data_IF_036026662452
#
_entry.id   IF_036026662452
#
_cell.length_a   1.000
_cell.length_b   1.000
_cell.length_c   1.000
_cell.angle_alpha   90.00
_cell.angle_beta   90.00
_cell.angle_gamma   90.00
#
_symmetry.space_group_name_H-M   'P 1'
#
loop_
_entity.id
_entity.type
_entity.pdbx_description
1 polymer ?
#
# COMPACT_ATOMS: atom_id res chain seq x y z
N UNK A 1 88.24 -22.94 -30.30
CA UNK A 1 88.26 -22.05 -28.64
C UNK A 1 88.13 -20.55 -28.73
N UNK A 2 88.07 -20.35 -30.31
CA UNK A 2 87.39 -18.74 -30.34
C UNK A 2 85.92 -18.90 -30.86
N UNK A 3 85.07 -19.59 -30.95
CA UNK A 3 84.08 -20.19 -31.05
C UNK A 3 83.13 -20.10 -30.02
N UNK A 4 83.57 -20.24 -28.78
CA UNK A 4 82.66 -19.96 -27.28
C UNK A 4 82.75 -18.95 -26.61
N UNK A 5 83.97 -18.10 -26.74
CA UNK A 5 83.86 -17.06 -26.43
C UNK A 5 83.05 -15.65 -26.86
N UNK A 6 82.46 -15.97 -28.52
CA UNK A 6 81.25 -15.09 -29.29
C UNK A 6 79.68 -15.54 -28.51
N UNK A 7 79.72 -16.81 -28.12
CA UNK A 7 78.41 -17.34 -28.19
C UNK A 7 77.87 -16.78 -26.57
N UNK A 8 79.06 -16.34 -25.33
CA UNK A 8 78.66 -15.81 -24.42
C UNK A 8 78.92 -14.69 -24.58
N UNK A 9 79.61 -13.68 -25.36
CA UNK A 9 79.31 -12.28 -25.56
C UNK A 9 78.14 -11.91 -26.34
N UNK A 10 77.62 -12.73 -26.62
CA UNK A 10 76.60 -12.58 -27.62
C UNK A 10 74.76 -12.71 -26.44
N UNK A 11 74.76 -13.81 -25.57
CA UNK A 11 74.36 -13.90 -24.79
C UNK A 11 73.88 -12.92 -23.66
N UNK A 12 75.04 -12.42 -23.28
CA UNK A 12 75.76 -11.68 -22.21
C UNK A 12 75.09 -10.05 -22.54
N UNK A 13 74.96 -9.26 -23.99
CA UNK A 13 74.51 -8.25 -24.67
C UNK A 13 73.11 -8.56 -25.03
N UNK A 14 72.62 -9.75 -25.01
CA UNK A 14 70.70 -9.74 -24.99
C UNK A 14 69.79 -9.45 -23.54
N UNK A 15 70.82 -9.91 -22.60
CA UNK A 15 70.41 -9.98 -21.37
C UNK A 15 70.17 -8.31 -20.52
N UNK A 16 70.88 -7.60 -21.17
CA UNK A 16 71.13 -6.44 -20.58
C UNK A 16 70.43 -5.08 -21.02
N UNK A 17 69.38 -5.39 -21.92
CA UNK A 17 68.11 -4.36 -22.22
C UNK A 17 66.78 -4.90 -21.81
N UNK A 18 66.26 -5.53 -21.02
CA UNK A 18 65.23 -5.21 -20.36
C UNK A 18 64.74 -3.89 -19.65
N UNK A 19 63.73 -3.27 -20.64
CA UNK A 19 63.35 -1.55 -20.11
C UNK A 19 63.30 -2.13 -18.73
N UNK A 20 64.13 -0.85 -17.71
CA UNK A 20 63.48 -0.44 -16.28
C UNK A 20 62.52 0.21 -15.96
N UNK A 21 61.34 -0.08 -15.33
CA UNK A 21 60.18 0.65 -15.19
C UNK A 21 59.32 -0.27 -15.41
N UNK A 22 58.36 -0.26 -13.79
CA UNK A 22 56.83 -0.98 -14.38
C UNK A 22 56.04 -0.40 -15.15
N UNK A 23 55.09 -1.21 -15.95
CA UNK A 23 54.57 -1.08 -17.01
C UNK A 23 53.48 -0.14 -16.67
N UNK A 24 53.03 1.28 -16.64
CA UNK A 24 51.13 1.70 -16.35
C UNK A 24 50.80 2.28 -17.35
N UNK A 25 49.56 1.93 -17.09
CA UNK A 25 48.36 2.96 -18.21
C UNK A 25 48.16 4.22 -17.24
N UNK A 26 47.58 5.33 -17.79
CA UNK A 26 47.75 6.37 -17.25
C UNK A 26 46.40 7.38 -17.90
N UNK A 27 45.25 8.23 -16.97
CA UNK A 27 44.18 9.01 -17.65
C UNK A 27 44.84 10.18 -16.64
N UNK A 28 44.56 11.23 -17.57
CA UNK A 28 44.08 12.97 -17.18
C UNK A 28 43.04 12.59 -15.99
N UNK A 29 43.09 13.92 -15.55
CA UNK A 29 41.74 14.18 -14.37
C UNK A 29 41.49 15.01 -15.38
N UNK A 30 39.83 14.83 -15.09
CA UNK A 30 39.21 15.91 -15.97
C UNK A 30 38.38 16.18 -15.16
N UNK A 31 37.32 17.68 -15.58
CA UNK A 31 36.03 17.56 -14.74
C UNK A 31 34.99 17.23 -15.95
N UNK A 32 33.97 16.46 -14.99
CA UNK A 32 32.89 15.82 -15.29
C UNK A 32 31.60 16.06 -14.65
N UNK A 33 30.66 15.57 -15.03
CA UNK A 33 28.89 15.63 -14.51
C UNK A 33 29.20 13.99 -13.65
N UNK A 34 29.50 13.48 -12.18
CA UNK A 34 29.20 12.26 -11.83
C UNK A 34 27.95 12.27 -11.30
N UNK A 35 27.45 10.71 -11.61
CA UNK A 35 26.41 10.39 -11.14
C UNK A 35 25.94 9.43 -9.88
N UNK A 36 25.92 9.57 -9.21
CA UNK A 36 25.92 8.65 -8.31
C UNK A 36 24.86 7.84 -8.33
N UNK A 37 24.38 6.12 -8.38
CA UNK A 37 23.52 5.70 -8.96
C UNK A 37 23.45 4.52 -7.92
N UNK A 38 21.95 3.94 -7.59
CA UNK A 38 21.53 2.74 -7.02
C UNK A 38 20.99 1.65 -7.54
N UNK A 39 21.86 0.86 -7.82
CA UNK A 39 20.69 -0.19 -8.40
C UNK A 39 20.02 -0.82 -7.99
N UNK A 40 18.99 -1.39 -8.31
CA UNK A 40 18.07 -2.18 -8.03
C UNK A 40 17.27 -3.25 -8.77
N UNK A 41 16.40 -3.92 -8.50
CA UNK A 41 15.83 -4.94 -9.68
C UNK A 41 13.95 -4.94 -8.64
N UNK A 42 12.99 -5.43 -9.73
CA UNK A 42 12.04 -5.22 -8.80
C UNK A 42 11.11 -6.00 -10.11
N UNK A 43 9.27 -5.93 -9.75
CA UNK A 43 8.57 -6.25 -10.93
C UNK A 43 7.56 -4.26 -10.90
N UNK A 44 6.88 -4.64 -11.71
CA UNK A 44 6.24 -3.63 -11.99
C UNK A 44 4.53 -3.86 -11.67
N UNK A 45 4.05 -3.33 -11.42
CA UNK A 45 2.88 -3.06 -10.45
C UNK A 45 1.90 -1.55 -11.04
N UNK A 46 0.75 -1.82 -11.18
CA UNK A 46 -0.14 -0.85 -10.73
C UNK A 46 -0.07 0.15 -9.01
N UNK A 47 -0.66 1.61 -9.52
CA UNK A 47 -0.33 2.04 -8.46
C UNK A 47 -1.36 1.70 -7.54
N UNK A 48 -2.53 1.36 -7.93
CA UNK A 48 -3.72 1.45 -7.31
C UNK A 48 -4.47 0.13 -7.70
N UNK A 49 -4.32 -1.10 -6.94
CA UNK A 49 -5.19 -2.33 -7.04
C UNK A 49 -6.20 -2.63 -6.10
N UNK A 50 -7.11 -3.09 -6.59
CA UNK A 50 -8.44 -3.33 -5.83
C UNK A 50 -8.76 -4.96 -5.96
N UNK A 51 -8.81 -5.89 -4.89
CA UNK A 51 -9.08 -7.21 -4.69
C UNK A 51 -10.26 -7.14 -4.30
N UNK A 52 -11.29 -7.94 -5.71
CA UNK A 52 -12.58 -8.11 -4.92
C UNK A 52 -12.81 -9.40 -4.53
N UNK A 53 -13.64 -9.50 -3.23
CA UNK A 53 -13.56 -10.63 -2.50
C UNK A 53 -15.10 -10.88 -2.14
N UNK A 54 -16.33 -11.57 -1.44
CA UNK A 54 -17.39 -11.71 -1.29
C UNK A 54 -17.61 -11.22 -0.28
N UNK A 55 -18.14 -10.93 0.40
CA UNK A 55 -18.89 -10.81 1.24
C UNK A 55 -19.68 -11.85 2.45
N UNK A 56 -20.63 -12.73 0.62
CA UNK A 56 -21.54 -13.96 1.32
C UNK A 56 -21.02 -14.83 0.75
N UNK A 57 -20.86 -16.40 1.15
CA UNK A 57 -20.74 -17.30 0.85
C UNK A 57 -22.40 -18.06 -0.38
N UNK A 58 -21.39 -18.47 -1.18
CA UNK A 58 -22.26 -19.23 -2.13
C UNK A 58 -21.75 -19.47 -3.66
N UNK A 59 -22.76 -20.27 -4.42
CA UNK A 59 -22.32 -20.41 -5.70
C UNK A 59 -22.52 -19.28 -6.85
N UNK A 60 -21.76 -19.18 -7.74
CA UNK A 60 -21.44 -18.02 -8.62
C UNK A 60 -22.53 -18.40 -10.09
N UNK A 61 -23.59 -17.76 -9.67
CA UNK A 61 -24.83 -18.60 -10.93
C UNK A 61 -24.58 -17.20 -12.18
N UNK A 62 -23.65 -16.20 -12.06
CA UNK A 62 -23.71 -15.55 -12.89
C UNK A 62 -22.59 -14.77 -13.29
N UNK A 63 -21.64 -14.41 -13.98
CA UNK A 63 -20.19 -14.04 -14.85
C UNK A 63 -20.31 -13.40 -15.51
N UNK A 64 -20.04 -11.76 -15.37
CA UNK A 64 -20.22 -10.77 -16.17
C UNK A 64 -19.55 -9.91 -17.43
N UNK A 65 -18.03 -10.97 -16.71
CA UNK A 65 -16.81 -10.22 -16.69
C UNK A 65 -16.14 -11.21 -17.05
N UNK A 66 -14.73 -10.79 -18.08
CA UNK A 66 -13.77 -12.12 -18.50
C UNK A 66 -12.23 -10.99 -18.05
N UNK A 67 -11.38 -11.55 -18.00
CA UNK A 67 -9.79 -10.75 -17.64
C UNK A 67 -9.58 -10.09 -19.13
N UNK A 68 -8.70 -9.40 -18.78
CA UNK A 68 -8.73 -7.76 -19.46
C UNK A 68 -10.05 -6.95 -20.01
N UNK A 69 -11.06 -6.87 -19.44
CA UNK A 69 -12.00 -6.35 -19.62
C UNK A 69 -11.58 -4.98 -19.03
N UNK A 70 -12.30 -4.15 -19.32
CA UNK A 70 -12.78 -2.53 -18.70
C UNK A 70 -13.97 -2.36 -18.08
N UNK A 71 -14.10 -2.36 -16.55
CA UNK A 71 -14.84 -1.92 -16.20
C UNK A 71 -15.08 -0.40 -15.56
N UNK A 72 -16.09 0.01 -15.07
CA UNK A 72 -16.87 1.51 -14.62
C UNK A 72 -16.87 0.95 -13.29
N UNK A 73 -16.78 2.55 -12.13
CA UNK A 73 -17.74 1.80 -10.77
C UNK A 73 -19.08 1.68 -10.90
N UNK A 74 -19.61 0.92 -10.05
CA UNK A 74 -20.80 0.21 -10.11
C UNK A 74 -21.18 -0.72 -10.65
N UNK A 75 -20.46 -0.88 -11.87
CA UNK A 75 -21.05 -2.10 -12.57
C UNK A 75 -21.09 -3.41 -12.24
N UNK A 76 -21.61 -4.44 -12.82
CA UNK A 76 -22.02 -5.43 -12.33
C UNK A 76 -21.29 -6.71 -12.97
N UNK A 77 -20.21 -7.53 -11.77
CA UNK A 77 -19.53 -7.97 -12.30
C UNK A 77 -19.88 -9.62 -11.90
N UNK A 78 -20.98 -9.75 -10.85
CA UNK A 78 -21.02 -11.20 -10.96
C UNK A 78 -22.13 -11.04 -9.67
N UNK A 79 -22.50 -12.42 -9.46
CA UNK A 79 -23.80 -12.42 -8.82
C UNK A 79 -23.68 -14.26 -8.27
N UNK A 80 -23.64 -13.96 -6.79
CA UNK A 80 -23.86 -15.15 -6.22
C UNK A 80 -25.40 -15.92 -5.71
N UNK A 81 -25.73 -17.47 -5.72
CA UNK A 81 -26.86 -17.69 -5.52
C UNK A 81 -27.38 -16.70 -4.65
N UNK A 82 -28.82 -15.89 -5.04
CA UNK A 82 -29.54 -15.38 -4.31
C UNK A 82 -30.47 -16.00 -2.96
N UNK A 83 -30.79 -17.32 -3.88
CA UNK A 83 -32.43 -17.97 -3.32
C UNK A 83 -32.77 -18.20 -1.69
N UNK A 84 -31.49 -18.63 -0.82
CA UNK A 84 -31.57 -18.27 0.61
C UNK A 84 -31.32 -16.88 1.21
N UNK A 85 -30.84 -15.95 0.65
CA UNK A 85 -30.91 -14.60 1.02
C UNK A 85 -32.41 -13.83 0.48
N UNK A 86 -32.93 -14.71 -0.82
CA UNK A 86 -34.60 -14.21 -1.15
C UNK A 86 -35.29 -14.69 0.00
N UNK A 87 -35.37 -15.93 0.40
CA UNK A 87 -36.18 -16.60 1.36
C UNK A 87 -35.95 -16.18 2.74
N UNK A 88 -35.19 -15.76 3.17
CA UNK A 88 -34.27 -14.85 4.08
C UNK A 88 -35.26 -13.59 4.55
N UNK A 89 -35.83 -12.92 3.49
CA UNK A 89 -36.07 -11.83 3.02
C UNK A 89 -37.44 -11.49 3.35
N UNK A 90 -38.17 -12.75 2.62
CA UNK A 90 -39.86 -12.89 2.59
C UNK A 90 -40.29 -13.49 4.11
N UNK A 91 -39.30 -14.34 4.75
CA UNK A 91 -39.34 -14.50 6.27
C UNK A 91 -39.48 -13.39 6.89
N UNK A 92 -38.36 -12.46 6.95
CA UNK A 92 -38.84 -11.02 7.43
C UNK A 92 -39.58 -10.12 6.88
N UNK A 93 -40.10 -10.27 6.19
CA UNK A 93 -41.50 -9.58 5.51
C UNK A 93 -42.65 -10.31 6.37
N UNK A 94 -42.66 -10.93 6.28
CA UNK A 94 -43.51 -11.84 7.26
C UNK A 94 -43.68 -11.41 8.75
N UNK A 95 -42.35 -11.54 9.52
CA UNK A 95 -41.99 -11.00 10.52
C UNK A 95 -42.46 -9.98 10.78
N UNK A 96 -42.18 -8.76 10.12
CA UNK A 96 -42.67 -7.52 10.41
C UNK A 96 -44.29 -7.13 9.89
N UNK A 97 -44.79 -7.86 9.20
CA UNK A 97 -46.01 -7.96 9.01
C UNK A 97 -47.04 -8.29 10.47
N UNK A 98 -46.49 -9.27 10.84
CA UNK A 98 -46.93 -9.97 11.85
C UNK A 98 -46.97 -8.80 13.37
N UNK A 99 -45.59 -8.30 13.40
CA UNK A 99 -45.46 -7.22 14.43
C UNK A 99 -46.82 -6.17 14.09
N UNK A 100 -46.55 -5.21 13.16
CA UNK A 100 -47.75 -4.82 12.85
C UNK A 100 -49.13 -4.44 13.22
N UNK A 101 -49.60 -6.19 12.69
CA UNK A 101 -50.50 -6.52 13.11
C UNK A 101 -51.38 -6.74 14.73
N UNK A 102 -50.02 -6.88 15.46
CA UNK A 102 -50.23 -6.75 17.04
C UNK A 102 -49.45 -5.73 17.18
N UNK A 103 -48.97 -4.19 17.04
CA UNK A 103 -49.12 -3.13 17.12
C UNK A 103 -50.40 -2.41 16.72
N UNK A 104 -51.02 -2.90 15.44
CA UNK A 104 -52.50 -2.37 15.16
C UNK A 104 -53.70 -2.84 16.28
N UNK A 105 -53.60 -4.30 16.42
CA UNK A 105 -54.34 -4.67 17.83
C UNK A 105 -54.26 -3.75 19.26
N UNK A 106 -52.60 -3.31 19.12
CA UNK A 106 -52.76 -3.17 20.82
C UNK A 106 -53.28 -1.30 20.13
N UNK A 107 -53.20 -0.97 19.55
CA UNK A 107 -53.52 0.55 19.16
C UNK A 107 -55.57 0.28 19.30
N UNK A 108 -56.14 -0.38 18.49
CA UNK A 108 -57.39 -0.64 18.53
C UNK A 108 -58.10 -0.80 20.42
N UNK A 109 -57.14 -1.22 20.89
CA UNK A 109 -57.53 -1.39 22.74
C UNK A 109 -57.74 -0.02 23.33
N UNK A 110 -56.76 0.45 22.80
CA UNK A 110 -56.75 2.28 23.37
C UNK A 110 -58.23 3.04 23.11
N UNK A 111 -58.15 2.70 21.64
CA UNK A 111 -59.11 3.21 21.36
C UNK A 111 -60.64 2.79 21.79
N UNK A 112 -61.01 1.51 22.17
CA UNK A 112 -61.97 0.53 22.94
C UNK A 112 -62.09 0.89 24.91
N UNK A 113 -60.76 1.36 25.54
CA UNK A 113 -60.73 1.78 26.89
C UNK A 113 -61.88 3.06 26.57
N UNK A 114 -61.18 4.17 25.68
CA UNK A 114 -61.47 5.51 25.17
C UNK A 114 -62.72 5.49 25.36
N UNK A 115 -63.39 4.51 24.57
CA UNK A 115 -65.05 4.87 24.39
C UNK A 115 -65.63 4.39 25.36
N UNK A 116 -65.04 3.20 26.30
CA UNK A 116 -65.74 3.27 28.13
C UNK A 116 -65.04 4.47 28.60
N UNK A 117 -64.77 4.78 28.52
CA UNK A 117 -64.45 6.20 29.91
C UNK A 117 -64.77 7.18 29.08
N UNK A 118 -65.45 7.51 28.31
CA UNK A 118 -66.79 8.40 27.68
C UNK A 118 -68.07 8.22 28.33
N UNK A 119 -68.18 6.93 28.27
CA UNK A 119 -69.66 5.98 28.51
C UNK A 119 -69.62 6.39 30.79
N UNK A 120 -68.41 6.05 31.17
CA UNK A 120 -68.13 6.44 32.52
C UNK A 120 -68.23 7.57 32.91
N UNK A 121 -68.16 8.59 31.89
CA UNK A 121 -67.93 10.39 32.01
C UNK A 121 -69.01 10.75 31.88
N UNK A 122 -69.96 10.26 30.92
CA UNK A 122 -71.50 10.67 30.93
C UNK A 122 -72.07 9.82 32.16
N UNK A 123 -72.25 9.03 32.75
CA UNK A 123 -72.62 8.17 33.82
C UNK A 123 -72.22 9.73 35.06
N UNK A 124 -70.78 9.98 35.30
CA UNK A 124 -70.51 10.38 36.40
C UNK A 124 -70.97 12.29 36.09
N UNK A 125 -71.51 12.41 34.92
CA UNK A 125 -72.31 13.50 34.64
C UNK A 125 -73.77 13.63 35.00
N UNK A 126 -73.80 11.89 34.87
CA UNK A 126 -75.23 11.77 35.47
C UNK A 126 -75.71 12.01 36.97
N UNK A 127 -74.81 11.44 37.75
CA UNK A 127 -74.42 11.74 39.09
C UNK A 127 -74.20 12.46 40.06
N UNK A 128 -73.37 13.66 39.23
CA UNK A 128 -73.30 15.18 39.73
C UNK A 128 -74.59 16.21 39.39
N UNK A 129 -75.38 15.23 38.50
CA UNK A 129 -76.59 16.63 38.12
C UNK A 129 -77.83 15.91 39.13
N UNK A 130 -77.40 14.89 39.48
CA UNK A 130 -78.51 14.11 40.64
C UNK A 130 -77.86 14.38 42.43
N UNK A 131 -76.86 14.83 42.33
CA UNK A 131 -76.09 14.81 43.53
C UNK A 131 -76.21 16.77 43.61
N UNK A 132 -75.86 17.83 42.62
CA UNK A 132 -76.68 19.11 42.79
C UNK A 132 -77.98 19.35 42.85
N UNK A 133 -78.87 18.98 42.41
CA UNK A 133 -80.07 18.48 42.84
C UNK A 133 -80.25 18.42 44.28
N UNK A 134 -79.63 17.33 44.68
CA UNK A 134 -79.82 16.92 46.66
C UNK A 134 -79.63 17.61 46.87
N UNK A 135 -78.41 18.02 46.58
CA UNK A 135 -77.49 19.31 47.35
C UNK A 135 -78.19 20.64 47.94
N UNK A 136 -79.28 20.71 46.94
CA UNK A 136 -80.00 22.26 46.94
C UNK A 136 -81.56 21.88 47.95
N UNK A 137 -81.88 20.39 47.97
CA UNK A 137 -82.96 20.28 48.63
C UNK A 137 -82.78 19.99 50.03
N UNK A 138 -81.27 19.69 50.31
CA UNK A 138 -80.78 19.23 51.57
C UNK A 138 -80.67 20.97 52.36
N UNK A 139 -80.06 21.79 51.52
CA UNK A 139 -79.76 23.33 51.96
C UNK A 139 -81.80 23.53 52.49
N UNK A 140 -82.42 23.05 51.42
CA UNK A 140 -83.99 23.46 51.77
C UNK A 140 -84.52 22.89 53.05
N UNK A 141 -83.95 21.79 53.41
CA UNK A 141 -84.42 20.96 54.38
C UNK A 141 -85.45 19.83 54.29
N UNK A 142 -85.71 19.69 53.15
CA UNK A 142 -86.69 19.02 52.09
C UNK A 142 -86.09 17.17 52.28
N UNK A 143 -85.00 17.11 51.95
CA UNK A 143 -84.27 15.50 52.16
C UNK A 143 -83.80 15.25 53.39
N UNK A 144 -83.70 14.31 53.81
CA UNK A 144 -82.45 13.48 54.65
C UNK A 144 -81.25 13.67 54.48
N UNK A 145 -80.17 13.59 55.81
CA UNK A 145 -78.66 14.06 55.58
C UNK A 145 -78.63 12.82 54.19
N UNK A 146 -79.24 11.48 55.45
CA UNK A 146 -79.00 9.78 54.29
C UNK A 146 -78.81 10.12 52.79
N UNK A 147 -80.08 10.58 52.97
CA UNK A 147 -80.16 10.92 50.82
C UNK A 147 -79.23 11.89 50.16
N UNK A 148 -78.44 13.55 50.59
CA UNK A 148 -77.48 13.71 50.53
C UNK A 148 -76.46 12.60 50.32
N UNK A 149 -75.84 12.20 51.48
CA UNK A 149 -74.67 11.25 51.64
C UNK A 149 -74.53 10.43 50.14
N UNK A 150 -75.81 9.60 50.40
CA UNK A 150 -75.93 8.84 49.30
C UNK A 150 -75.64 9.05 48.28
N UNK A 151 -76.02 10.27 47.40
CA UNK A 151 -75.50 10.96 46.19
C UNK A 151 -74.57 11.63 45.91
N UNK A 152 -73.71 11.87 47.78
CA UNK A 152 -72.01 12.07 47.21
C UNK A 152 -71.50 11.00 46.70
N UNK A 153 -71.53 9.84 47.74
CA UNK A 153 -71.52 8.75 47.55
C UNK A 153 -71.22 7.76 46.02
N UNK A 154 -72.44 8.16 45.50
CA UNK A 154 -72.62 7.67 44.25
C UNK A 154 -71.57 8.99 43.11
N UNK A 155 -70.71 10.11 43.25
CA UNK A 155 -70.16 10.88 42.44
C UNK A 155 -68.95 10.03 43.20
N UNK A 156 -68.89 10.22 44.02
CA UNK A 156 -67.11 9.40 44.53
C UNK A 156 -66.72 8.44 43.89
N UNK A 157 -68.07 7.15 44.05
CA UNK A 157 -68.12 5.68 43.32
C UNK A 157 -67.42 6.01 41.39
N UNK A 158 -68.25 7.14 40.87
CA UNK A 158 -68.49 6.93 39.43
C UNK A 158 -67.07 7.76 39.44
N UNK A 159 -65.94 8.69 40.12
CA UNK A 159 -65.03 9.61 39.78
C UNK A 159 -64.03 8.70 40.09
N UNK A 160 -63.95 7.15 41.05
CA UNK A 160 -62.76 5.90 40.94
C UNK A 160 -63.13 5.20 39.91
N UNK A 161 -64.36 5.39 39.17
CA UNK A 161 -64.82 4.31 37.64
C UNK A 161 -63.54 5.28 37.01
N UNK A 162 -63.40 6.60 36.54
CA UNK A 162 -63.31 6.93 36.00
C UNK A 162 -61.18 7.04 36.28
N UNK A 163 -61.10 6.88 36.98
CA UNK A 163 -59.87 7.04 37.32
C UNK A 163 -59.16 5.59 36.75
N UNK A 164 -60.05 5.04 37.15
CA UNK A 164 -59.56 3.33 36.89
C UNK A 164 -59.41 3.18 35.60
N UNK A 165 -60.32 3.55 34.74
CA UNK A 165 -60.58 3.34 33.32
C UNK A 165 -59.53 4.50 32.38
N UNK A 166 -59.01 5.88 33.27
CA UNK A 166 -57.68 6.27 32.79
C UNK A 166 -56.13 5.28 33.19
N UNK A 167 -55.99 4.67 34.61
CA UNK A 167 -55.04 3.81 34.47
C UNK A 167 -55.12 2.56 33.68
N UNK A 168 -56.26 2.39 33.18
CA UNK A 168 -56.17 0.95 31.81
C UNK A 168 -55.78 2.10 30.53
N UNK A 169 -56.46 2.72 30.24
CA UNK A 169 -55.65 3.43 29.22
C UNK A 169 -54.36 3.49 29.23
N UNK A 170 -54.00 4.29 30.04
CA UNK A 170 -52.79 4.71 29.95
C UNK A 170 -51.75 2.85 30.27
N UNK A 171 -52.14 2.09 30.54
CA UNK A 171 -51.63 0.74 30.55
C UNK A 171 -51.42 0.28 29.25
N UNK A 172 -52.73 0.36 28.66
CA UNK A 172 -53.28 0.02 27.11
C UNK A 172 -52.10 1.15 25.93
N UNK A 173 -51.65 2.18 26.57
CA UNK A 173 -50.54 3.17 25.68
C UNK A 173 -49.47 2.60 26.10
N UNK A 174 -49.30 2.35 26.86
CA UNK A 174 -47.49 1.85 27.12
C UNK A 174 -47.48 0.24 26.71
N UNK A 175 -48.73 -0.74 26.03
CA UNK A 175 -48.31 -1.86 25.59
C UNK A 175 -48.15 -1.73 24.32
N UNK A 176 -49.37 -0.40 23.73
CA UNK A 176 -49.05 0.39 22.47
C UNK A 176 -47.65 0.29 21.77
N UNK A 177 -46.75 1.11 22.97
CA UNK A 177 -45.70 1.52 22.68
C UNK A 177 -44.55 0.50 22.85
N UNK A 178 -44.72 -0.42 23.84
CA UNK A 178 -43.90 -1.86 23.47
C UNK A 178 -43.62 -2.72 21.94
N UNK A 179 -45.38 -2.68 21.71
CA UNK A 179 -45.42 -3.31 20.55
C UNK A 179 -45.09 -2.53 19.30
N UNK A 180 -45.02 -1.06 19.37
CA UNK A 180 -44.27 -0.05 18.74
C UNK A 180 -42.72 -0.24 18.38
N UNK A 181 -41.82 -0.52 19.19
CA UNK A 181 -40.53 -0.89 19.77
C UNK A 181 -40.31 -2.20 19.04
N UNK A 182 -41.22 -3.20 19.02
CA UNK A 182 -41.32 -4.91 18.30
C UNK A 182 -41.24 -4.82 16.94
N UNK A 183 -41.92 -3.39 16.54
CA UNK A 183 -41.99 -3.04 14.61
C UNK A 183 -40.53 -2.94 14.48
N UNK A 184 -40.30 -1.42 15.19
CA UNK A 184 -38.69 -1.44 14.97
C UNK A 184 -37.72 -1.95 15.16
N UNK A 185 -38.00 -3.23 16.04
CA UNK A 185 -36.77 -4.18 16.04
C UNK A 185 -37.25 -4.68 14.75
N UNK A 186 -38.01 -5.47 14.61
CA UNK A 186 -38.64 -6.27 12.88
C UNK A 186 -37.82 -5.39 11.92
N UNK A 187 -38.30 -3.93 11.96
CA UNK A 187 -37.61 -3.58 10.74
C UNK A 187 -36.05 -3.30 10.39
N UNK A 188 -35.29 -3.38 11.77
CA UNK A 188 -33.93 -3.25 11.79
C UNK A 188 -33.65 -4.25 11.21
N UNK A 189 -33.97 -5.93 11.73
CA UNK A 189 -33.55 -7.02 11.21
C UNK A 189 -33.89 -7.46 9.50
N UNK A 190 -35.06 -6.81 9.13
CA UNK A 190 -35.31 -6.99 7.95
C UNK A 190 -34.33 -5.86 6.85
N UNK A 191 -33.94 -5.37 7.50
CA UNK A 191 -33.31 -4.15 6.53
C UNK A 191 -31.77 -5.52 6.54
N UNK A 192 -30.80 -5.68 7.83
CA UNK A 192 -30.13 -6.55 7.54
C UNK A 192 -30.02 -7.51 6.68
N UNK A 193 -31.02 -8.69 6.80
CA UNK A 193 -31.66 -9.35 5.54
C UNK A 193 -31.44 -8.86 3.95
N UNK A 194 -32.02 -7.82 3.65
CA UNK A 194 -32.21 -7.12 2.49
C UNK A 194 -30.48 -6.38 2.28
N UNK A 195 -29.61 -6.30 2.97
CA UNK A 195 -28.40 -5.85 2.77
C UNK A 195 -27.20 -6.92 3.07
N UNK A 196 -27.71 -8.18 3.41
CA UNK A 196 -27.33 -9.50 2.91
C UNK A 196 -27.79 -10.06 1.61
N UNK A 197 -28.82 -9.97 1.44
CA UNK A 197 -29.50 -10.17 -0.23
C UNK A 197 -28.43 -9.19 -1.04
N UNK A 198 -28.31 -8.34 -0.57
CA UNK A 198 -27.30 -6.82 -2.02
C UNK A 198 -26.16 -7.64 -2.35
N UNK A 199 -25.54 -8.08 -1.22
CA UNK A 199 -24.46 -8.26 -0.89
C UNK A 199 -23.86 -9.70 -2.36
N UNK A 200 -25.29 -10.34 -2.41
CA UNK A 200 -24.94 -11.36 -3.55
C UNK A 200 -24.63 -10.79 -4.55
N UNK A 201 -24.91 -9.51 -4.75
CA UNK A 201 -24.74 -8.67 -6.08
C UNK A 201 -23.11 -8.47 -6.48
N UNK A 202 -22.18 -8.72 -6.63
CA UNK A 202 -21.06 -8.18 -6.31
C UNK A 202 -20.70 -7.22 -7.52
N UNK A 203 -20.52 -5.75 -7.00
CA UNK A 203 -20.19 -4.83 -8.35
C UNK A 203 -19.00 -4.11 -8.14
N UNK A 204 -18.32 -3.08 -9.16
CA UNK A 204 -16.91 -2.90 -9.62
C UNK A 204 -17.31 -1.59 -8.16
N UNK A 205 -15.90 -1.48 -6.99
CA UNK A 205 -15.64 0.00 -6.58
C UNK A 205 -15.09 0.77 -7.36
N UNK A 206 -14.29 0.57 -8.33
CA UNK A 206 -13.96 1.60 -9.17
C UNK A 206 -13.53 1.17 -10.61
N UNK A 207 -13.33 2.40 -11.27
CA UNK A 207 -12.82 2.24 -12.54
C UNK A 207 -11.61 1.68 -12.99
N UNK A 208 -11.37 0.48 -13.64
CA UNK A 208 -10.35 -0.20 -14.64
C UNK A 208 -10.10 -0.91 -15.24
N UNK A 209 -9.37 -1.83 -14.95
CA UNK A 209 -9.02 -3.50 -15.53
C UNK A 209 -9.16 -4.41 -14.97
N UNK A 210 -10.24 -5.45 -15.49
CA UNK A 210 -9.58 -6.61 -14.69
C UNK A 210 -8.10 -7.34 -14.92
N UNK A 211 -7.04 -7.16 -13.81
CA UNK A 211 -5.75 -7.85 -14.08
C UNK A 211 -5.76 -9.44 -13.71
N UNK A 212 -6.89 -9.85 -13.06
CA UNK A 212 -6.82 -11.28 -13.17
C UNK A 212 -8.09 -11.58 -12.58
N UNK A 213 -8.53 -12.83 -13.24
CA UNK A 213 -9.89 -13.21 -12.46
C UNK A 213 -9.78 -14.38 -12.66
N UNK A 214 -9.87 -15.11 -10.76
CA UNK A 214 -9.33 -16.45 -10.04
C UNK A 214 -10.37 -17.20 -10.10
N UNK A 215 -11.78 -17.05 -10.46
CA UNK A 215 -12.86 -18.22 -10.51
C UNK A 215 -13.70 -18.08 -11.92
N UNK A 216 -14.35 -19.33 -11.55
CA UNK A 216 -15.57 -19.51 -12.88
C UNK A 216 -16.97 -19.98 -12.25
N UNK A 217 -18.09 -19.76 -13.30
CA UNK A 217 -19.29 -20.05 -12.87
C UNK A 217 -19.49 -21.16 -12.74
N UNK A 218 -20.53 -21.21 -11.75
CA UNK A 218 -20.98 -22.35 -11.02
C UNK A 218 -19.56 -23.09 -9.99
N UNK A 219 -18.20 -22.41 -9.65
CA UNK A 219 -18.03 -21.94 -8.71
C UNK A 219 -18.38 -21.93 -7.14
N UNK A 220 -17.82 -22.45 -6.08
CA UNK A 220 -18.23 -22.26 -4.66
C UNK A 220 -17.68 -21.01 -4.26
N UNK A 221 -17.79 -20.17 -3.57
CA UNK A 221 -16.72 -19.45 -3.16
C UNK A 221 -17.52 -19.05 -1.63
N UNK A 222 -16.29 -18.61 -0.65
CA UNK A 222 -16.31 -18.25 0.46
C UNK A 222 -16.42 -16.68 0.88
N UNK A 223 -17.12 -16.19 1.52
CA UNK A 223 -17.22 -14.89 1.72
C UNK A 223 -16.52 -14.23 3.30
N UNK A 224 -16.27 -13.66 3.63
CA UNK A 224 -14.98 -12.37 4.29
C UNK A 224 -15.44 -12.40 5.87
N UNK A 225 -16.75 -12.62 5.68
CA UNK A 225 -17.13 -12.57 6.96
C UNK A 225 -16.76 -13.16 8.52
N UNK A 226 -16.24 -13.98 8.30
CA UNK A 226 -15.58 -15.05 9.38
C UNK A 226 -14.08 -15.52 9.50
N UNK A 227 -13.49 -15.87 7.87
CA UNK A 227 -12.14 -15.85 7.71
C UNK A 227 -11.72 -14.90 6.33
N UNK A 228 -10.49 -15.39 5.99
CA UNK A 228 -9.93 -14.63 4.35
C UNK A 228 -10.45 -15.24 3.31
N UNK A 229 -11.65 -14.39 2.71
CA UNK A 229 -12.45 -14.84 1.77
C UNK A 229 -11.62 -14.83 0.54
N UNK A 230 -12.21 -15.56 -0.45
CA UNK A 230 -11.97 -15.94 -1.91
C UNK A 230 -11.58 -15.07 -2.91
N UNK A 231 -10.50 -14.74 -3.25
CA UNK A 231 -10.33 -13.72 -4.08
C UNK A 231 -11.39 -14.00 -5.20
N UNK A 232 -11.92 -13.48 -5.80
CA UNK A 232 -12.57 -13.63 -6.73
C UNK A 232 -11.75 -12.98 -8.09
N UNK A 233 -11.60 -11.28 -8.30
CA UNK A 233 -10.96 -10.84 -9.00
C UNK A 233 -9.77 -9.70 -8.71
N UNK A 234 -8.70 -9.15 -9.42
CA UNK A 234 -8.31 -7.80 -9.12
C UNK A 234 -8.94 -6.92 -10.52
N UNK A 235 -9.28 -5.86 -9.46
CA UNK A 235 -9.33 -4.65 -10.65
C UNK A 235 -7.76 -3.54 -10.52
N UNK A 236 -7.56 -3.10 -11.63
CA UNK A 236 -6.11 -1.99 -11.40
C UNK A 236 -6.32 -1.27 -12.42
N UNK A 237 -5.96 0.06 -11.78
CA UNK A 237 -5.75 1.09 -12.92
C UNK A 237 -4.50 0.56 -14.00
N UNK A 238 -4.68 0.69 -15.02
CA UNK A 238 -3.28 0.59 -15.75
C UNK A 238 -2.90 1.40 -16.64
N UNK A 239 -3.44 2.53 -16.31
CA UNK A 239 -2.30 4.15 -16.63
C UNK A 239 -1.56 4.92 -15.90
N UNK A 240 -1.01 4.50 -14.36
CA UNK A 240 -0.34 4.63 -13.50
C UNK A 240 0.23 3.77 -13.35
N UNK A 241 1.29 3.31 -13.41
CA UNK A 241 2.37 2.44 -13.28
C UNK A 241 3.24 2.81 -12.35
N UNK A 242 3.56 1.53 -11.28
CA UNK A 242 5.03 1.70 -10.64
C UNK A 242 6.00 0.45 -10.76
N UNK A 243 7.02 0.64 -10.40
CA UNK A 243 7.83 -0.23 -10.10
C UNK A 243 8.30 -0.41 -8.44
N UNK A 244 7.72 -1.60 -8.33
CA UNK A 244 8.61 -1.85 -6.98
C UNK A 244 9.57 -3.03 -6.97
N UNK A 245 10.35 -2.02 -5.93
CA UNK A 245 11.99 -2.50 -6.12
C UNK A 245 12.58 -2.87 -4.68
N UNK A 246 13.30 -4.10 -4.85
CA UNK A 246 14.41 -4.57 -3.41
C UNK A 246 15.34 -3.52 -3.74
N UNK A 247 15.63 -2.65 -2.70
CA UNK A 247 16.83 -1.76 -2.54
C UNK A 247 17.57 -2.43 -1.80
N UNK A 248 18.93 -2.94 -0.89
CA UNK A 248 19.73 -3.28 0.05
C UNK A 248 19.73 -2.48 1.45
N UNK A 249 19.91 -2.61 2.49
CA UNK A 249 20.17 -2.18 3.52
C UNK A 249 21.19 -1.04 3.48
N UNK A 250 22.51 -0.94 2.91
CA UNK A 250 23.67 -0.33 2.67
C UNK A 250 23.49 1.23 1.91
N UNK A 251 22.27 0.05 0.94
CA UNK A 251 22.57 1.70 -0.47
C UNK A 251 20.66 2.34 0.00
N UNK A 252 19.67 2.37 1.26
CA UNK A 252 18.33 2.71 1.25
C UNK A 252 18.66 3.84 2.21
N UNK A 253 19.83 3.79 2.49
CA UNK A 253 20.38 5.06 3.05
C UNK A 253 20.50 6.48 2.20
N UNK A 254 20.92 6.25 0.91
CA UNK A 254 21.10 7.43 0.22
C UNK A 254 19.99 7.43 -0.39
N UNK A 255 19.28 6.58 -1.11
CA UNK A 255 17.84 6.86 -1.22
C UNK A 255 16.61 7.77 -0.86
N UNK A 256 16.38 9.33 -1.74
CA UNK A 256 15.73 9.65 -1.21
C UNK A 256 14.06 10.23 -2.19
N UNK A 257 13.11 10.67 -1.38
CA UNK A 257 11.66 10.59 -2.02
C UNK A 257 11.85 11.85 -3.32
N UNK A 258 11.46 11.64 -4.41
CA UNK A 258 11.28 12.35 -5.63
C UNK A 258 12.92 12.15 -6.15
N UNK A 259 13.84 11.36 -5.87
CA UNK A 259 14.68 11.08 -6.79
C UNK A 259 14.33 11.10 -7.89
N UNK A 260 15.08 10.71 -8.90
CA UNK A 260 15.15 10.64 -10.39
C UNK A 260 15.45 8.60 -10.91
N UNK A 261 15.04 8.25 -11.63
CA UNK A 261 15.15 6.74 -11.87
C UNK A 261 15.02 6.50 -12.92
N UNK A 262 16.10 5.84 -13.70
CA UNK A 262 16.21 5.16 -15.06
C UNK A 262 15.74 3.72 -14.58
N UNK A 263 14.85 3.36 -15.48
CA UNK A 263 13.82 2.45 -15.25
C UNK A 263 14.08 1.28 -16.83
N UNK A 264 14.44 0.00 -16.91
CA UNK A 264 14.83 -0.92 -17.80
C UNK A 264 13.80 -1.98 -17.64
N UNK A 265 12.70 -1.99 -18.15
CA UNK A 265 12.08 -3.20 -18.56
C UNK A 265 12.63 -4.58 -19.64
N UNK A 266 12.30 -5.71 -18.92
CA UNK A 266 12.89 -6.77 -19.91
C UNK A 266 11.99 -7.24 -20.41
N UNK A 267 10.56 -6.76 -20.90
CA UNK A 267 9.87 -6.72 -22.16
C UNK A 267 10.42 -5.73 -23.40
N UNK A 268 11.40 -4.87 -22.81
CA UNK A 268 11.34 -3.83 -23.89
C UNK A 268 12.89 -3.55 -23.60
N UNK A 269 13.88 -4.46 -24.13
CA UNK A 269 15.51 -4.50 -24.23
C UNK A 269 16.24 -3.38 -24.38
N UNK A 270 15.84 -2.24 -25.92
CA UNK A 270 15.87 -1.00 -26.37
C UNK A 270 15.59 0.08 -25.81
N UNK A 271 14.69 0.28 -24.65
CA UNK A 271 14.04 1.14 -24.54
C UNK A 271 14.40 1.37 -22.87
N UNK A 272 14.64 2.75 -22.29
CA UNK A 272 14.82 3.31 -20.93
C UNK A 272 13.69 3.95 -20.43
N UNK A 273 12.85 4.01 -19.64
CA UNK A 273 11.84 4.83 -19.10
C UNK A 273 12.46 5.58 -18.12
N UNK A 274 11.57 6.33 -17.63
CA UNK A 274 12.21 7.97 -16.57
C UNK A 274 10.61 7.37 -15.26
N UNK A 275 11.33 7.57 -14.09
CA UNK A 275 10.00 7.03 -12.79
C UNK A 275 10.99 8.13 -11.87
N UNK A 276 9.89 8.42 -10.96
CA UNK A 276 10.66 9.01 -9.96
C UNK A 276 9.90 8.32 -8.59
N UNK A 277 11.08 8.15 -7.51
CA UNK A 277 10.66 7.61 -6.15
C UNK A 277 9.59 8.07 -4.99
N UNK A 278 8.59 7.68 -5.22
CA UNK A 278 7.18 7.98 -4.64
C UNK A 278 7.37 7.39 -3.46
N UNK A 279 7.56 6.33 -2.11
CA UNK A 279 7.75 6.09 -1.21
C UNK A 279 9.27 4.98 -0.94
N UNK A 280 9.17 4.90 0.20
CA UNK A 280 10.17 4.05 0.85
C UNK A 280 10.10 3.35 1.79
N UNK A 281 9.64 2.10 2.06
CA UNK A 281 9.41 1.59 2.90
C UNK A 281 10.29 1.30 3.98
N UNK A 282 9.46 1.23 5.26
CA UNK A 282 10.07 1.90 6.72
C UNK A 282 10.42 0.90 7.78
N UNK A 283 10.24 -0.63 6.58
CA UNK A 283 10.16 -2.04 7.09
C UNK A 283 10.67 -2.67 6.59
N UNK A 284 11.85 -3.51 6.70
CA UNK A 284 12.27 -4.70 5.79
C UNK A 284 11.23 -5.89 5.25
N UNK A 285 11.63 -6.56 4.14
CA UNK A 285 10.73 -6.98 3.38
C UNK A 285 10.33 -8.26 3.96
N UNK A 286 11.28 -8.58 4.33
CA UNK A 286 11.23 -10.19 5.50
C UNK A 286 10.96 -10.13 6.93
N UNK A 287 10.94 -8.68 7.01
CA UNK A 287 10.06 -8.75 8.70
C UNK A 287 8.99 -8.93 8.65
N UNK A 288 7.94 -8.80 7.63
CA UNK A 288 6.60 -8.66 7.16
C UNK A 288 6.14 -9.68 7.21
N UNK A 289 6.97 -10.58 6.83
CA UNK A 289 6.77 -12.70 6.82
C UNK A 289 5.95 -13.36 8.32
N UNK A 290 5.99 -12.57 9.19
CA UNK A 290 5.55 -13.66 10.31
C UNK A 290 5.96 -14.72 10.63
N UNK A 291 6.72 -15.28 10.14
CA UNK A 291 7.55 -16.84 10.42
C UNK A 291 8.57 -16.31 11.66
N UNK A 292 8.31 -15.96 12.64
CA UNK A 292 9.14 -15.74 14.09
C UNK A 292 9.90 -17.31 14.42
N UNK A 293 10.38 -18.25 13.27
CA UNK A 293 11.03 -18.79 13.70
C UNK A 293 12.61 -19.41 13.23
N UNK A 294 13.26 -18.52 12.45
CA UNK A 294 14.06 -18.90 11.76
C UNK A 294 15.31 -17.34 11.91
N UNK A 295 15.92 -17.46 12.81
CA UNK A 295 17.09 -16.73 13.15
C UNK A 295 17.87 -17.17 12.08
N UNK A 296 18.03 -17.31 10.75
CA UNK A 296 18.32 -17.38 9.47
C UNK A 296 19.61 -15.91 9.52
N UNK A 297 20.85 -15.79 9.59
CA UNK A 297 21.71 -14.81 10.34
C UNK A 297 22.33 -14.33 8.88
N UNK A 298 22.11 -14.99 7.76
CA UNK A 298 23.12 -14.55 6.59
C UNK A 298 21.53 -14.39 5.42
N UNK A 299 20.70 -13.59 5.60
CA UNK A 299 19.53 -13.24 4.34
C UNK A 299 19.95 -11.88 5.04
N UNK A 300 20.60 -10.80 3.62
CA UNK A 300 20.40 -9.88 3.21
C UNK A 300 19.11 -9.02 3.09
N UNK A 301 19.54 -8.02 4.40
CA UNK A 301 18.15 -7.31 4.60
C UNK A 301 17.71 -6.05 3.09
N UNK A 302 16.32 -6.23 2.55
CA UNK A 302 15.85 -5.35 1.54
C UNK A 302 15.05 -4.91 1.98
N UNK A 303 14.83 -3.81 1.76
CA UNK A 303 13.88 -2.72 1.68
C UNK A 303 13.11 -2.36 0.88
N UNK A 304 11.70 -2.30 0.22
CA UNK A 304 10.73 -2.05 -1.05
C UNK A 304 10.85 -0.45 -0.95
N UNK A 305 10.83 -0.27 -2.32
CA UNK A 305 10.85 1.05 -3.25
C UNK A 305 10.32 0.73 -4.09
N UNK A 306 9.48 2.03 -3.91
CA UNK A 306 8.41 2.55 -5.47
C UNK A 306 8.62 3.69 -6.15
N UNK A 307 8.60 3.12 -7.13
CA UNK A 307 8.49 4.85 -8.19
C UNK A 307 7.76 4.41 -8.77
N UNK A 308 7.25 5.76 -9.18
CA UNK A 308 6.07 5.63 -10.10
C UNK A 308 6.55 6.32 -11.59
N UNK A 309 6.75 5.07 -12.53
CA UNK A 309 6.73 5.53 -13.91
C UNK A 309 6.21 6.60 -14.53
N UNK A 310 6.91 7.42 -15.49
CA UNK A 310 6.75 8.93 -16.33
C UNK A 310 5.37 8.37 -17.31
N UNK A 311 4.32 8.79 -17.54
CA UNK A 311 3.27 8.44 -18.27
C UNK A 311 4.08 8.77 -19.42
N UNK A 312 4.50 9.88 -19.22
CA UNK A 312 4.80 10.82 -20.97
C UNK A 312 6.18 9.65 -21.50
N UNK A 313 6.72 8.72 -20.79
CA UNK A 313 7.46 8.21 -21.50
C UNK A 313 7.47 6.91 -22.08
N UNK A 314 6.28 6.47 -21.93
CA UNK A 314 5.40 5.05 -22.50
C UNK A 314 4.42 5.08 -23.38
N UNK A 315 3.62 6.59 -23.16
CA UNK A 315 2.49 6.87 -23.84
C UNK A 315 2.71 6.63 -25.67
N UNK A 316 3.94 6.50 -26.15
CA UNK A 316 4.27 6.11 -27.61
C UNK A 316 3.98 4.83 -27.88
N UNK A 317 3.74 3.75 -26.74
CA UNK A 317 4.05 2.65 -27.07
C UNK A 317 2.16 1.62 -27.15
N UNK A 318 1.54 3.15 -26.32
CA UNK A 318 -0.19 2.85 -26.65
C UNK A 318 -0.47 2.85 -28.24
N UNK A 319 -0.82 1.63 -28.55
CA UNK A 319 -1.10 1.13 -30.16
C UNK A 319 -2.52 0.97 -30.23
N UNK A 320 -3.54 1.49 -31.00
CA UNK A 320 -4.63 0.72 -31.49
C UNK A 320 -4.64 -0.97 -30.49
N UNK A 321 -3.45 -1.83 -30.78
CA UNK A 321 -3.88 -3.44 -30.59
C UNK A 321 -3.34 -3.29 -29.41
N UNK A 322 -2.72 -2.28 -28.37
CA UNK A 322 -2.70 -2.82 -27.22
C UNK A 322 -2.68 -1.21 -26.54
N UNK A 323 -3.72 -1.14 -25.29
CA UNK A 323 -3.86 -0.23 -25.10
C UNK A 323 -2.95 0.41 -23.75
N UNK A 324 -2.41 -0.98 -23.32
CA UNK A 324 -1.93 -0.64 -22.06
C UNK A 324 -0.28 -1.65 -22.65
N UNK A 325 0.76 -0.90 -21.91
CA UNK A 325 2.11 -1.25 -22.61
C UNK A 325 2.59 -2.14 -21.09
N UNK A 326 2.42 -1.98 -20.60
CA UNK A 326 2.74 -3.03 -19.53
C UNK A 326 1.30 -3.95 -18.41
N UNK A 327 2.78 -4.73 -17.90
CA UNK A 327 1.24 -5.82 -17.26
C UNK A 327 1.82 -6.05 -15.92
N UNK A 328 0.96 -6.32 -15.30
CA UNK A 328 1.10 -6.45 -13.59
C UNK A 328 2.28 -7.91 -13.68
N UNK A 329 3.57 -7.60 -12.68
CA UNK A 329 4.46 -8.46 -12.69
C UNK A 329 5.27 -8.98 -13.45
N UNK A 330 5.86 -7.71 -14.46
CA UNK A 330 6.72 -7.76 -15.65
C UNK A 330 8.01 -6.88 -14.79
N UNK A 331 8.99 -8.21 -14.96
CA UNK A 331 10.36 -7.83 -14.29
C UNK A 331 10.91 -6.37 -14.45
N UNK A 332 11.56 -5.55 -14.01
CA UNK A 332 12.39 -4.22 -14.06
C UNK A 332 13.83 -4.01 -13.43
N UNK A 333 14.51 -3.42 -14.09
CA UNK A 333 15.67 -3.18 -13.34
C UNK A 333 15.67 -1.71 -13.26
N UNK A 334 16.17 -1.48 -12.47
CA UNK A 334 16.44 0.08 -11.89
C UNK A 334 17.76 0.98 -11.39
N UNK A 335 17.69 1.95 -12.10
CA UNK A 335 18.95 2.70 -11.58
C UNK A 335 18.62 4.43 -10.94
N UNK A 336 18.31 4.12 -10.10
CA UNK A 336 18.19 5.36 -8.84
C UNK A 336 19.18 6.37 -8.89
N UNK A 337 19.18 7.76 -9.01
CA UNK A 337 19.92 8.50 -8.96
C UNK A 337 19.56 9.56 -8.07
N UNK A 338 20.46 8.77 -6.95
CA UNK A 338 20.85 9.26 -5.51
C UNK A 338 21.39 10.81 -5.26
N UNK A 339 22.49 11.25 -6.33
CA UNK A 339 23.29 12.06 -6.08
C UNK A 339 23.97 12.59 -7.22
N UNK A 340 23.87 13.96 -8.29
CA UNK A 340 24.30 14.58 -9.04
C UNK A 340 25.06 16.03 -8.68
N UNK A 341 26.85 15.47 -9.04
CA UNK A 341 27.45 16.65 -9.52
C UNK A 341 28.16 17.07 -10.54
N UNK A 342 27.58 18.35 -10.85
CA UNK A 342 28.35 18.99 -12.25
C UNK A 342 29.40 19.51 -12.41
N UNK A 343 30.56 19.22 -12.84
CA UNK A 343 31.41 19.65 -13.41
C UNK A 343 32.80 19.29 -12.26
N UNK A 344 32.67 18.45 -11.53
CA UNK A 344 33.56 18.18 -10.30
C UNK A 344 34.93 16.99 -11.08
N UNK A 345 35.68 17.23 -10.62
CA UNK A 345 37.68 17.03 -10.89
C UNK A 345 37.07 15.13 -10.57
N UNK A 346 37.51 14.38 -11.63
CA UNK A 346 37.26 12.82 -11.26
C UNK A 346 38.51 12.36 -12.09
N UNK A 347 38.55 10.90 -11.51
CA UNK A 347 39.67 10.28 -12.37
C UNK A 347 38.73 8.87 -11.85
N UNK A 348 39.55 7.81 -12.71
CA UNK A 348 38.94 6.34 -13.14
C UNK A 348 38.67 6.04 -11.92
N UNK A 349 37.81 4.98 -11.43
CA UNK A 349 38.11 4.70 -9.71
C UNK A 349 39.56 3.83 -9.80
N UNK A 350 39.43 2.90 -10.67
CA UNK A 350 40.95 2.29 -10.45
C UNK A 350 42.32 2.58 -10.10
N UNK A 351 42.56 3.95 -10.38
CA UNK A 351 43.28 4.67 -9.71
C UNK A 351 43.64 4.76 -8.79
N UNK A 352 42.29 5.16 -7.52
CA UNK A 352 42.08 5.39 -6.46
C UNK A 352 42.77 3.73 -5.80
N UNK A 353 43.97 3.95 -4.15
CA UNK A 353 44.15 3.09 -3.64
C UNK A 353 44.57 2.93 -2.78
N UNK A 354 44.42 2.31 -1.48
CA UNK A 354 44.58 2.74 0.28
C UNK A 354 46.14 2.27 0.34
N UNK A 355 46.71 2.89 1.04
CA UNK A 355 47.70 2.90 1.58
C UNK A 355 48.08 3.14 3.12
N UNK A 356 48.70 2.55 3.64
CA UNK A 356 49.19 2.66 5.27
C UNK A 356 50.12 3.66 4.59
N UNK A 357 49.74 4.98 5.46
CA UNK A 357 50.81 6.30 5.18
C UNK A 357 51.44 6.47 6.38
N UNK A 358 51.77 5.59 8.01
CA UNK A 358 51.96 5.44 9.00
C UNK A 358 53.77 5.75 8.90
N UNK A 359 53.99 6.73 9.86
CA UNK A 359 55.68 6.53 10.11
C UNK A 359 56.33 5.03 10.90
N UNK A 360 57.10 4.86 10.62
CA UNK A 360 57.87 3.30 10.81
C UNK A 360 57.35 3.15 12.73
N UNK A 361 56.64 2.39 13.15
CA UNK A 361 56.42 2.51 14.09
C UNK A 361 55.12 3.36 15.29
N UNK A 362 54.25 3.65 13.97
CA UNK A 362 53.13 3.92 14.42
C UNK A 362 52.04 2.83 14.29
N UNK A 363 50.62 3.24 15.00
CA UNK A 363 49.40 2.74 14.51
C UNK A 363 49.04 2.85 12.50
N UNK A 364 48.48 1.92 12.18
CA UNK A 364 48.37 1.74 10.67
C UNK A 364 47.09 3.12 10.68
N UNK A 365 47.73 4.01 9.38
CA UNK A 365 46.93 5.21 9.20
C UNK A 365 46.60 4.39 7.59
N UNK A 366 45.27 3.80 7.30
CA UNK A 366 45.12 3.62 5.80
C UNK A 366 44.23 5.00 5.50
N UNK A 367 44.72 5.06 4.21
CA UNK A 367 44.58 6.84 3.62
C UNK A 367 44.10 6.13 2.10
N UNK A 368 43.39 6.85 1.39
CA UNK A 368 43.32 6.57 0.11
C UNK A 368 44.04 7.48 -0.66
N UNK A 369 45.37 6.96 -1.32
CA UNK A 369 46.26 7.45 -2.55
C UNK A 369 45.65 7.95 -3.67
N UNK A 370 46.35 8.38 -4.30
CA UNK A 370 46.31 8.54 -6.11
C UNK A 370 48.24 8.37 -6.12
N UNK A 371 48.72 8.06 -7.77
CA UNK A 371 50.04 8.07 -7.96
C UNK A 371 49.90 8.69 -9.08
N UNK A 372 50.80 9.78 -9.15
CA UNK A 372 50.76 10.62 -10.15
C UNK A 372 51.68 10.06 -10.83
N UNK A 373 52.11 10.36 -12.55
CA UNK A 373 52.67 10.38 -13.08
C UNK A 373 53.65 11.19 -13.89
N UNK A 374 55.08 11.50 -13.01
CA UNK A 374 55.42 13.00 -13.30
C UNK A 374 57.58 12.42 -13.88
N UNK A 375 57.76 12.85 -14.75
CA UNK A 375 58.92 12.30 -15.34
C UNK A 375 59.34 10.67 -14.74
N UNK A 376 58.81 9.95 -15.43
CA UNK A 376 59.07 8.52 -15.67
C UNK A 376 58.63 8.15 -14.20
N UNK A 377 58.50 8.82 -13.25
CA UNK A 377 58.54 8.39 -11.73
C UNK A 377 57.09 8.34 -10.84
N UNK A 378 56.45 7.70 -10.31
CA UNK A 378 55.37 7.47 -9.55
C UNK A 378 56.09 8.35 -8.47
N UNK A 379 54.58 9.63 -7.92
CA UNK A 379 54.68 10.25 -7.11
C UNK A 379 53.00 9.48 -6.23
N UNK A 380 53.10 9.55 -5.15
CA UNK A 380 52.06 9.60 -4.27
C UNK A 380 51.58 10.76 -3.73
N UNK A 381 50.22 10.75 -4.00
CA UNK A 381 49.42 12.08 -3.14
C UNK A 381 48.29 11.40 -2.69
N UNK A 382 48.08 11.92 -1.23
CA UNK A 382 46.86 11.83 -0.32
C UNK A 382 45.88 12.12 -1.20
N UNK A 383 44.95 11.83 -1.28
CA UNK A 383 43.30 12.45 -1.54
C UNK A 383 42.24 12.17 -0.45
N UNK A 384 41.46 13.20 -0.92
CA UNK A 384 40.27 13.22 -0.34
C UNK A 384 38.79 12.69 -1.80
N UNK A 385 38.37 11.49 -1.68
CA UNK A 385 36.90 11.40 -2.46
C UNK A 385 35.76 11.36 -1.99
N UNK A 386 34.78 11.47 -3.37
CA UNK A 386 33.47 12.13 -3.42
C UNK A 386 32.61 10.89 -3.61
N UNK A 387 31.51 11.48 -4.48
CA UNK A 387 30.52 10.45 -4.96
C UNK A 387 31.27 9.63 -6.20
N UNK A 388 30.48 8.57 -6.42
CA UNK A 388 31.29 7.80 -7.56
C UNK A 388 30.32 6.97 -8.75
N UNK A 389 30.34 7.04 -9.66
CA UNK A 389 30.08 6.43 -11.01
C UNK A 389 30.71 4.54 -10.69
N UNK A 390 30.41 3.98 -12.03
CA UNK A 390 30.62 3.19 -12.39
C UNK A 390 32.34 3.16 -12.95
N UNK A 391 32.31 4.19 -13.70
CA UNK A 391 34.19 4.16 -14.48
C UNK A 391 34.63 5.05 -13.34
N UNK A 392 33.97 6.66 -12.85
CA UNK A 392 34.85 7.57 -12.03
C UNK A 392 34.35 7.78 -11.13
N UNK A 393 35.30 8.39 -10.25
CA UNK A 393 35.15 8.59 -8.69
C UNK A 393 35.47 10.70 -8.53
N UNK A 394 35.13 11.07 -8.03
CA UNK A 394 35.21 12.81 -7.67
C UNK A 394 36.60 12.66 -6.47
N UNK A 395 37.27 13.83 -7.11
CA UNK A 395 38.38 14.03 -5.85
C UNK A 395 37.93 15.49 -5.37
N UNK A 396 37.78 15.61 -4.07
CA UNK A 396 37.30 16.77 -3.10
C UNK A 396 38.57 17.43 -3.51
N UNK A 397 39.70 17.01 -2.65
CA UNK A 397 41.29 17.68 -2.53
C UNK A 397 42.38 16.78 -3.55
N UNK A 398 43.28 17.23 -2.79
CA UNK A 398 44.71 16.60 -3.42
C UNK A 398 45.25 16.66 -5.06
N UNK A 399 44.45 16.89 -6.14
CA UNK A 399 44.98 17.01 -7.36
C UNK A 399 44.39 17.99 -7.98
N UNK A 400 45.07 18.46 -9.07
CA UNK A 400 44.99 19.42 -9.63
C UNK A 400 43.88 19.19 -11.23
N UNK A 401 43.18 20.29 -12.21
CA UNK A 401 43.03 19.42 -13.50
C UNK A 401 44.26 19.13 -14.25
N UNK A 402 44.41 18.56 -15.21
CA UNK A 402 45.13 17.86 -16.69
C UNK A 402 46.74 17.28 -15.58
N UNK A 403 46.63 16.44 -14.82
CA UNK A 403 47.29 15.94 -14.08
C UNK A 403 46.90 14.39 -14.67
N UNK A 404 48.27 14.03 -14.85
CA UNK A 404 48.32 12.35 -15.30
C UNK A 404 48.60 11.30 -14.27
N UNK A 405 47.40 11.06 -13.82
CA UNK A 405 47.03 9.70 -12.68
C UNK A 405 47.35 8.60 -13.58
N UNK A 406 48.16 7.55 -12.91
CA UNK A 406 48.66 6.03 -12.75
C UNK A 406 47.10 5.36 -12.46
N UNK A 407 46.32 4.64 -13.70
CA UNK A 407 44.97 4.06 -14.02
C UNK A 407 44.88 2.18 -14.17
N UNK A 408 46.66 2.26 -14.62
CA UNK A 408 46.53 0.73 -14.04
C UNK A 408 47.80 -0.04 -14.36
N UNK A 409 48.11 -1.34 -14.59
CA UNK A 409 47.06 -1.90 -13.93
C UNK A 409 46.93 -1.87 -12.25
N UNK A 410 45.86 -2.44 -12.25
CA UNK A 410 45.79 -3.31 -10.67
C UNK A 410 46.66 -3.71 -9.46
N UNK A 411 47.31 -4.57 -10.21
CA UNK A 411 48.29 -5.60 -9.33
C UNK A 411 49.47 -4.68 -9.42
N UNK A 412 49.55 -3.79 -10.19
CA UNK A 412 51.35 -2.65 -9.86
C UNK A 412 50.80 -1.79 -8.60
N UNK A 413 49.41 -0.45 -9.39
CA UNK A 413 48.98 -0.14 -7.91
C UNK A 413 48.45 -0.95 -6.61
N UNK A 414 48.21 -1.57 -6.53
CA UNK A 414 48.03 -2.75 -4.77
C UNK A 414 49.19 -2.89 -4.52
N UNK A 415 50.51 -3.50 -5.09
CA UNK A 415 51.54 -3.87 -4.58
C UNK A 415 52.91 -3.58 -4.87
N UNK A 416 53.49 -2.94 -6.51
CA UNK A 416 54.33 -2.80 -6.83
C UNK A 416 54.68 -1.27 -6.96
N UNK A 417 53.89 -0.49 -7.07
CA UNK A 417 54.11 1.59 -7.44
C UNK A 417 54.39 0.80 -5.93
N UNK A 418 55.60 2.07 -5.35
CA UNK A 418 55.69 2.48 -4.40
C UNK A 418 56.01 4.42 -4.81
N UNK A 419 56.53 5.34 -3.53
CA UNK A 419 57.04 6.75 -4.23
C UNK A 419 58.18 6.74 -4.72
N UNK A 420 58.53 7.57 -5.67
CA UNK A 420 59.64 7.17 -6.36
C UNK A 420 60.08 6.14 -6.86
N UNK A 421 58.78 5.33 -7.44
CA UNK A 421 59.43 3.54 -8.39
C UNK A 421 59.43 4.45 -9.57
N UNK A 422 60.29 3.83 -10.33
CA UNK A 422 59.82 3.80 -12.46
C UNK A 422 59.57 3.48 -12.63
N UNK A 423 58.87 4.40 -13.53
CA UNK A 423 57.89 3.91 -14.66
C UNK A 423 57.75 3.75 -16.31
N UNK A 424 57.30 2.98 -16.70
CA UNK A 424 57.33 3.20 -18.40
C UNK A 424 55.94 3.18 -18.36
N UNK A 425 55.41 4.35 -19.50
CA UNK A 425 54.07 3.90 -20.41
C UNK A 425 54.33 2.84 -20.80
N UNK A 426 52.84 2.22 -21.20
CA UNK A 426 52.44 1.09 -21.98
C UNK A 426 52.15 1.91 -23.54
N UNK A 427 53.01 0.84 -24.47
CA UNK A 427 53.37 1.46 -25.65
C UNK A 427 51.50 1.44 -26.11
N UNK A 428 50.64 1.49 -26.29
CA UNK A 428 49.27 1.51 -27.26
C UNK A 428 49.30 1.00 -28.33
N UNK A 429 49.80 -0.64 -27.83
CA UNK A 429 50.10 -1.73 -28.90
C UNK A 429 48.53 -1.83 -29.49
N UNK A 430 48.40 -1.38 -31.14
CA UNK A 430 47.69 -1.82 -32.60
C UNK A 430 46.61 -2.80 -32.04
N UNK A 431 45.14 -2.60 -31.73
CA UNK A 431 44.39 -3.58 -31.34
C UNK A 431 44.36 -4.68 -32.72
N UNK A 432 44.54 -5.70 -31.94
CA UNK A 432 44.66 -7.55 -32.80
C UNK A 432 42.77 -7.14 -32.53
N UNK A 433 42.35 -7.53 -34.50
CA UNK A 433 41.65 -7.62 -34.76
C UNK A 433 41.83 -9.03 -34.35
N UNK A 434 40.80 -9.73 -34.27
CA UNK A 434 40.34 -11.09 -34.22
C UNK A 434 38.68 -11.23 -34.46
#
# INVERSE_FOLDING_TARGET
MLAVLGIAGFVGFKNSSAPKGEEVDTAQTEQRTIKETVSASGRIYPETEVIISPDVSGEIVELYVEEGDSVVQGQLLLRVDPEVFLSAVERGEANLNNAKSNMATSRAQIASNESQKLELETSLKQANRVHDRNKQLFEEGVISQEVYDQSLAQVESAQASIASALANIKAAKESAKAAEYTVLSSEASLKELKTNLSRTTIKSPTTGVISSLSVEKGERVVGTATMSGTEIMRISDLNTMEAQVEVTENDILKVNLNDDVDIEVDAYIDRKFTGKVTEIANSASNAASGSSNSLNTDQVTNFIVKIRLDPSSYTELSNEQSSYPFRPGMSASVEIITDVQDEVLSIPIQAVTIRDVAEEGEEEDLKEVVFLYESDTARMVQVTTGIQDDEFIELKTGLDVDQQVISGPYSALSKLIENGTELRLKEEGKKEKK
#
